data_IF_437748757854
#
_entry.id   IF_437748757854
#
_cell.length_a   1.000
_cell.length_b   1.000
_cell.length_c   1.000
_cell.angle_alpha   90.00
_cell.angle_beta   90.00
_cell.angle_gamma   90.00
#
_symmetry.space_group_name_H-M   'P 1'
#
loop_
_entity.id
_entity.type
_entity.pdbx_description
1 polymer ?
#
# COMPACT_ATOMS: atom_id res chain seq x y z
N UNK A 1 26.18 -32.77 -4.92
CA UNK A 1 24.96 -31.11 -5.15
C UNK A 1 23.83 -31.77 -5.36
N UNK A 2 22.65 -32.09 -4.28
CA UNK A 2 21.77 -32.47 -4.12
C UNK A 2 20.79 -31.82 -4.84
N UNK A 3 19.77 -32.56 -5.23
CA UNK A 3 18.26 -31.93 -6.18
C UNK A 3 17.43 -31.49 -5.23
N UNK A 4 17.51 -31.68 -3.77
CA UNK A 4 16.54 -31.28 -2.96
C UNK A 4 16.87 -29.88 -2.47
N UNK A 5 18.06 -28.99 -2.98
CA UNK A 5 18.70 -27.99 -2.28
C UNK A 5 17.95 -26.98 -2.83
N UNK A 6 17.83 -27.64 -4.57
CA UNK A 6 17.36 -26.38 -5.57
C UNK A 6 16.08 -26.16 -5.60
N UNK A 7 15.74 -27.06 -5.14
CA UNK A 7 13.62 -27.34 -5.11
C UNK A 7 13.08 -26.04 -3.93
N UNK A 8 14.23 -25.90 -2.61
CA UNK A 8 14.00 -24.80 -1.14
C UNK A 8 14.25 -23.79 -1.94
N UNK A 9 14.82 -23.17 -2.61
CA UNK A 9 15.51 -22.26 -3.54
C UNK A 9 14.17 -21.74 -4.58
N UNK A 10 13.83 -22.40 -5.29
CA UNK A 10 12.91 -22.43 -5.67
C UNK A 10 10.76 -21.88 -5.13
N UNK A 11 10.75 -22.94 -4.43
CA UNK A 11 9.32 -22.60 -3.56
C UNK A 11 9.24 -21.15 -2.66
N UNK A 12 10.33 -20.56 -2.67
CA UNK A 12 10.31 -19.15 -1.87
C UNK A 12 10.57 -17.64 -2.66
N UNK A 13 10.40 -18.40 -3.98
CA UNK A 13 10.47 -16.92 -5.69
C UNK A 13 9.26 -16.58 -5.80
N UNK A 14 7.98 -17.14 -5.25
CA UNK A 14 6.59 -16.25 -5.37
C UNK A 14 6.04 -16.20 -3.99
N UNK A 15 6.47 -15.37 -2.95
CA UNK A 15 6.40 -14.46 -2.27
C UNK A 15 6.06 -12.83 -2.90
N UNK A 16 5.28 -13.23 -3.53
CA UNK A 16 4.87 -11.84 -4.23
C UNK A 16 5.36 -10.63 -3.69
N UNK A 17 5.96 -9.41 -4.38
CA UNK A 17 6.62 -8.54 -3.76
C UNK A 17 5.80 -7.37 -3.03
N UNK A 18 5.59 -7.45 -2.03
CA UNK A 18 4.57 -6.51 -1.48
C UNK A 18 5.53 -4.84 -0.98
N UNK A 19 4.54 -4.18 -1.73
CA UNK A 19 5.35 -2.91 -1.38
C UNK A 19 5.29 -2.20 -0.45
N UNK A 20 6.10 -2.25 0.55
CA UNK A 20 5.84 -1.62 1.90
C UNK A 20 6.52 -0.76 1.91
N UNK A 21 6.04 0.55 2.15
CA UNK A 21 6.25 1.61 2.13
C UNK A 21 6.98 2.16 3.64
N UNK A 22 8.20 2.52 3.57
CA UNK A 22 8.82 3.09 4.99
C UNK A 22 7.84 3.81 5.51
N UNK A 23 7.33 3.45 7.23
CA UNK A 23 6.51 4.37 7.81
C UNK A 23 6.64 5.49 8.29
N UNK A 24 8.01 6.54 8.63
CA UNK A 24 8.26 7.27 8.60
C UNK A 24 8.00 8.64 7.95
N UNK A 25 8.73 7.94 6.50
CA UNK A 25 8.25 8.60 4.81
C UNK A 25 6.35 8.53 4.13
N UNK A 26 6.10 7.61 4.75
CA UNK A 26 4.35 7.77 5.07
C UNK A 26 3.82 8.66 5.67
N UNK A 27 4.27 8.87 7.16
CA UNK A 27 3.90 9.73 8.00
C UNK A 27 3.55 11.27 8.35
N UNK A 28 4.88 11.03 7.23
CA UNK A 28 5.44 12.66 7.17
C UNK A 28 4.57 13.06 6.13
N UNK A 29 4.13 12.41 5.16
CA UNK A 29 2.88 12.29 4.40
C UNK A 29 1.86 13.00 4.54
N UNK A 30 0.84 12.79 5.96
CA UNK A 30 -0.06 13.05 7.06
C UNK A 30 -0.06 14.60 6.55
N UNK A 31 -1.46 15.32 5.96
CA UNK A 31 -1.72 17.00 5.73
C UNK A 31 -0.55 17.51 4.48
N UNK A 32 -0.24 17.07 3.64
CA UNK A 32 0.28 17.21 2.76
C UNK A 32 -0.31 16.82 1.22
N UNK A 33 -0.67 17.91 0.69
CA UNK A 33 -1.26 18.08 -0.22
C UNK A 33 -1.24 17.41 -1.48
N UNK A 34 -2.10 16.68 -2.06
CA UNK A 34 -1.61 16.26 -3.47
C UNK A 34 -2.76 16.30 -4.30
N UNK A 35 -2.29 17.07 -5.43
CA UNK A 35 -3.28 17.02 -6.98
C UNK A 35 -2.91 15.85 -7.67
N UNK A 36 -2.52 14.65 -7.53
CA UNK A 36 -2.90 13.52 -7.70
C UNK A 36 -3.19 12.61 -7.17
N UNK A 37 -4.14 12.70 -5.93
CA UNK A 37 -4.74 11.99 -5.21
C UNK A 37 -4.03 11.08 -4.33
N UNK A 38 -4.45 9.60 -4.45
CA UNK A 38 -4.47 8.83 -3.68
C UNK A 38 -2.94 8.30 -4.80
N UNK A 39 -2.98 8.32 -5.84
CA UNK A 39 -1.90 7.88 -7.16
C UNK A 39 -0.62 8.57 -6.01
N UNK A 40 -0.93 9.77 -6.80
CA UNK A 40 0.32 10.82 -6.19
C UNK A 40 0.70 10.88 -4.47
N UNK A 41 0.51 10.21 -3.39
CA UNK A 41 0.64 9.62 -2.31
C UNK A 41 1.66 8.58 -2.41
N UNK A 42 0.81 7.50 -3.34
CA UNK A 42 1.65 6.47 -3.65
C UNK A 42 3.33 6.43 -4.32
N UNK A 43 3.20 7.24 -5.61
CA UNK A 43 4.40 7.97 -5.94
C UNK A 43 5.30 8.33 -5.13
N UNK A 44 4.90 8.86 -4.19
CA UNK A 44 5.71 10.04 -3.14
C UNK A 44 6.48 9.27 -2.21
N UNK A 45 5.44 8.20 -1.81
CA UNK A 45 6.25 7.67 -0.51
C UNK A 45 6.89 6.06 -0.90
N UNK A 46 6.85 5.63 -1.52
CA UNK A 46 7.54 4.42 -2.45
C UNK A 46 8.63 4.89 -3.35
N UNK A 47 8.83 6.30 -3.55
CA UNK A 47 9.81 7.03 -4.54
C UNK A 47 9.68 6.49 -6.03
N UNK A 48 8.25 5.55 -6.07
CA UNK A 48 8.10 5.89 -7.72
C UNK A 48 7.24 6.57 -8.62
N UNK A 49 7.61 6.40 -10.45
CA UNK A 49 6.78 7.22 -11.02
C UNK A 49 5.54 7.10 -10.91
N UNK A 50 4.52 8.21 -11.03
CA UNK A 50 3.32 8.25 -10.80
C UNK A 50 2.58 7.51 -11.52
N UNK A 51 1.42 6.76 -11.07
CA UNK A 51 0.43 6.23 -12.16
C UNK A 51 -0.80 6.34 -11.84
N UNK A 52 -1.80 6.28 -12.47
CA UNK A 52 -3.05 6.28 -12.20
C UNK A 52 -3.39 5.17 -11.43
N UNK A 53 -4.49 5.12 -10.80
CA UNK A 53 -5.27 3.51 -9.77
C UNK A 53 -5.39 2.37 -10.84
N UNK A 54 -6.09 2.79 -12.32
CA UNK A 54 -6.37 1.45 -13.29
C UNK A 54 -4.96 1.12 -13.61
N UNK A 55 -4.16 1.41 -13.79
CA UNK A 55 -2.70 0.32 -13.82
C UNK A 55 -2.38 -0.22 -12.84
N UNK A 56 -3.17 -0.10 -11.57
CA UNK A 56 -2.27 -1.17 -10.43
C UNK A 56 -2.71 -2.13 -10.51
N UNK A 57 -1.88 -3.58 -10.92
CA UNK A 57 -2.46 -4.77 -10.45
C UNK A 57 -2.85 -5.34 -9.30
N UNK A 58 -4.09 -5.95 -9.01
CA UNK A 58 -4.17 -6.46 -7.56
C UNK A 58 -3.49 -7.73 -7.59
N UNK A 59 -3.29 -7.41 -6.21
CA UNK A 59 -2.84 -8.90 -5.56
C UNK A 59 -3.87 -9.64 -4.41
N UNK A 60 -3.17 -10.53 -3.63
CA UNK A 60 -4.11 -11.25 -3.13
C UNK A 60 -5.44 -10.33 -2.02
N UNK A 61 -6.40 -10.25 -2.39
CA UNK A 61 -7.04 -10.48 -1.23
C UNK A 61 -6.62 -10.65 0.02
N UNK A 62 -7.06 -9.69 0.90
CA UNK A 62 -6.20 -9.84 2.38
C UNK A 62 -7.73 -9.21 3.47
N UNK A 63 -7.34 -10.49 4.42
CA UNK A 63 -7.78 -9.97 5.78
C UNK A 63 -7.52 -8.58 6.44
N UNK A 64 -8.44 -8.04 7.32
CA UNK A 64 -8.01 -6.98 7.86
C UNK A 64 -6.75 -6.74 8.70
N UNK A 65 -6.89 -8.64 9.77
CA UNK A 65 -5.65 -8.97 10.72
C UNK A 65 -4.44 -9.15 10.26
N UNK A 66 -4.37 -9.52 8.97
CA UNK A 66 -2.94 -10.10 8.00
C UNK A 66 -2.32 -8.57 7.70
N UNK A 67 -2.27 -7.25 7.97
CA UNK A 67 -2.07 -6.46 6.93
C UNK A 67 -0.73 -6.20 7.91
N UNK A 68 0.34 -6.43 7.16
CA UNK A 68 1.64 -6.02 7.79
C UNK A 68 1.72 -3.97 7.41
N UNK A 69 1.93 -3.28 8.58
CA UNK A 69 2.13 -2.09 8.43
C UNK A 69 3.09 -1.46 6.77
N UNK A 70 2.62 -0.20 6.28
CA UNK A 70 3.30 -0.14 5.18
C UNK A 70 2.63 -0.31 4.15
N UNK A 71 2.22 -1.56 4.23
CA UNK A 71 1.14 -2.39 3.62
C UNK A 71 0.02 -1.29 2.12
N UNK A 72 0.46 -1.51 0.94
CA UNK A 72 -0.33 -0.58 0.10
C UNK A 72 -1.64 -1.40 -0.28
N UNK A 73 -2.68 -1.09 0.12
CA UNK A 73 -3.90 -0.97 0.14
C UNK A 73 -5.16 -0.92 -1.10
N UNK A 74 -6.18 -1.57 -1.13
CA UNK A 74 -6.85 -0.90 -1.81
C UNK A 74 -8.31 -1.77 -2.59
N UNK A 75 -9.41 -1.15 -3.40
CA UNK A 75 -10.42 -1.34 -4.00
C UNK A 75 -10.59 -0.86 -5.38
N UNK A 76 -11.23 -1.29 -6.28
CA UNK A 76 -11.45 -0.78 -7.56
C UNK A 76 -11.52 0.92 -7.46
N UNK A 77 -10.20 1.69 -8.02
CA UNK A 77 -10.84 3.38 -8.20
C UNK A 77 -9.58 4.00 -7.11
N UNK A 78 -9.50 3.16 -6.06
CA UNK A 78 -8.56 3.67 -4.71
C UNK A 78 -7.74 3.20 -4.23
N UNK A 79 -6.76 3.56 -3.26
CA UNK A 79 -5.72 3.11 -2.86
C UNK A 79 -5.30 3.81 -1.41
N UNK A 80 -4.78 3.19 -0.29
CA UNK A 80 -4.67 4.01 0.71
C UNK A 80 -2.98 2.75 1.15
N UNK A 81 -2.77 3.64 2.15
CA UNK A 81 -1.11 2.81 2.87
C UNK A 81 -1.89 2.21 4.72
N UNK A 82 -2.01 0.90 4.87
CA UNK A 82 -2.07 0.68 6.38
C UNK A 82 -0.95 0.81 7.43
N UNK A 83 -1.15 1.93 7.81
CA UNK A 83 -0.21 2.26 8.78
C UNK A 83 -0.59 1.70 10.13
N UNK A 84 -1.56 1.24 10.30
CA UNK A 84 -1.87 0.22 11.75
C UNK A 84 -1.27 0.90 13.59
N UNK A 85 -1.78 2.26 13.17
CA UNK A 85 -1.46 3.22 14.32
C UNK A 85 -0.25 3.89 14.24
N UNK A 86 1.17 3.21 13.21
CA UNK A 86 2.08 3.91 13.17
C UNK A 86 2.94 5.27 13.48
N UNK A 87 1.60 6.17 12.49
CA UNK A 87 1.07 7.61 12.68
C UNK A 87 0.65 8.67 13.53
N UNK A 88 0.46 7.60 14.53
CA UNK A 88 -0.35 8.28 16.04
C UNK A 88 -1.75 8.47 15.84
N UNK A 89 -2.40 9.16 16.61
CA UNK A 89 -4.04 9.83 16.68
C UNK A 89 -4.75 8.53 16.37
N UNK A 90 -4.61 7.55 16.44
CA UNK A 90 -5.35 6.09 16.00
C UNK A 90 -5.97 6.40 14.35
N UNK A 91 -4.45 6.34 13.64
CA UNK A 91 -4.06 6.23 12.28
C UNK A 91 -4.14 5.12 11.79
N UNK A 92 -5.13 4.17 11.13
CA UNK A 92 -5.13 2.65 11.08
C UNK A 92 -4.86 2.55 9.08
N UNK A 93 -5.03 3.54 8.79
CA UNK A 93 -4.65 4.01 7.26
C UNK A 93 -4.41 5.69 6.93
N UNK A 94 -3.46 5.32 6.09
CA UNK A 94 -3.00 6.90 5.53
C UNK A 94 -3.73 6.84 3.71
N UNK A 95 -4.50 7.88 3.35
CA UNK A 95 -5.11 8.15 1.95
C UNK A 95 -5.16 9.54 1.86
N UNK A 96 -5.50 9.62 0.39
CA UNK A 96 -6.00 10.93 0.32
C UNK A 96 -7.33 10.80 -0.43
N UNK A 97 -8.59 11.21 -0.52
CA UNK A 97 -9.68 11.25 -0.66
C UNK A 97 -9.75 11.22 -2.52
N UNK A 98 -8.91 12.10 -2.79
CA UNK A 98 -8.83 12.35 -4.61
C UNK A 98 -8.30 13.42 -4.75
N UNK A 99 -7.98 13.65 -6.19
CA UNK A 99 -6.93 14.78 -6.67
C UNK A 99 -7.46 15.76 -5.77
N UNK A 100 -6.31 16.63 -5.75
CA UNK A 100 -6.44 18.29 -5.10
C UNK A 100 -6.77 17.91 -2.96
N UNK A 101 -7.08 17.00 -2.71
CA UNK A 101 -7.27 16.43 -1.22
C UNK A 101 -5.49 16.57 -0.42
N UNK A 102 -5.89 16.73 1.14
CA UNK A 102 -4.43 16.38 1.62
C UNK A 102 -4.70 14.76 2.31
N UNK A 103 -3.47 14.37 2.79
CA UNK A 103 -2.78 13.27 2.45
C UNK A 103 -3.38 13.28 4.55
N UNK A 104 -4.78 11.84 5.03
CA UNK A 104 -5.06 12.21 6.10
C UNK A 104 -5.30 10.75 6.75
N UNK A 105 -5.37 10.62 8.00
CA UNK A 105 -5.30 9.31 8.87
C UNK A 105 -6.90 8.82 8.88
N UNK A 106 -7.20 7.73 8.61
CA UNK A 106 -8.75 7.24 9.14
C UNK A 106 -8.42 5.88 9.82
N UNK A 107 -9.55 5.61 10.49
CA UNK A 107 -9.48 4.74 11.86
C UNK A 107 -10.28 3.49 11.03
N UNK A 108 -10.62 3.68 9.64
CA UNK A 108 -11.32 2.56 8.76
C UNK A 108 -11.29 3.15 7.67
N UNK A 109 -11.50 2.27 6.21
CA UNK A 109 -11.72 2.75 5.04
C UNK A 109 -13.63 2.06 4.92
N UNK A 110 -13.94 1.84 5.57
CA UNK A 110 -15.29 0.76 5.32
C UNK A 110 -15.14 -0.64 5.41
N UNK A 111 -16.43 -1.68 5.23
CA UNK A 111 -16.36 -2.63 4.92
C UNK A 111 -15.95 -3.09 2.91
N UNK A 112 -15.13 -3.23 2.92
CA UNK A 112 -14.98 -3.48 1.38
C UNK A 112 -14.11 -4.46 1.43
N UNK A 113 -13.62 -5.13 -0.04
CA UNK A 113 -12.53 -6.17 -0.19
C UNK A 113 -11.46 -5.29 -0.91
N UNK A 114 -10.36 -5.87 -0.18
CA UNK A 114 -8.74 -5.40 0.20
C UNK A 114 -8.05 -6.03 -0.71
N UNK A 115 -7.37 -5.70 -2.00
CA UNK A 115 -6.12 -6.02 -2.48
C UNK A 115 -4.93 -5.47 -2.03
N UNK A 116 -3.75 -6.87 -1.55
CA UNK A 116 -2.30 -5.81 -1.68
C UNK A 116 -2.35 -5.14 -2.99
N UNK A 117 -1.79 -3.81 -3.17
CA UNK A 117 -1.25 -3.33 -5.00
C UNK A 117 0.31 -4.42 -5.22
N UNK A 118 0.45 -4.47 -6.66
CA UNK A 118 1.81 -4.29 -6.62
C UNK A 118 1.96 -3.17 -8.12
N UNK A 119 2.62 -2.49 -7.25
CA UNK A 119 3.43 -1.19 -8.38
C UNK A 119 3.67 -1.96 -9.66
N UNK A 120 3.72 -1.56 -10.99
CA UNK A 120 3.97 -2.09 -11.84
C UNK A 120 5.52 -1.46 -12.08
N UNK A 121 6.63 -2.22 -12.85
CA UNK A 121 7.61 -1.29 -13.71
C UNK A 121 6.71 -0.17 -14.98
#
# INVERSE_FOLDING_TARGET
>A
MDIFTLLFFLSTVHLSYQEVADLNTLCDQVGVLFNKGCSGLTAKVLGLPYKTTRYYRYGASIDDYSLAQGTLVGWPGHVAFYAGGACGRGCEFVNVQGPGHVARCQRSLGSGVRFAYYNYN
#
